data_IF_039795749723
#
_entry.id   IF_039795749723
#
_cell.length_a   1.000
_cell.length_b   1.000
_cell.length_c   1.000
_cell.angle_alpha   90.00
_cell.angle_beta   90.00
_cell.angle_gamma   90.00
#
_symmetry.space_group_name_H-M   'P 1'
#
loop_
_entity.id
_entity.type
_entity.pdbx_description
1 polymer ?
#
# COMPACT_ATOMS: atom_id res chain seq x y z
N UNK A 1 14.63 -2.84 -2.61
CA UNK A 1 13.40 -2.21 -2.16
C UNK A 1 12.25 -3.53 -2.16
N UNK A 2 11.29 -2.65 -1.47
CA UNK A 2 10.19 -4.22 -1.20
C UNK A 2 8.97 -4.42 -2.78
N UNK A 3 9.10 -5.52 -2.47
CA UNK A 3 8.17 -6.74 -3.47
C UNK A 3 6.36 -5.62 -3.21
N UNK A 4 5.76 -5.22 -4.89
CA UNK A 4 5.14 -5.20 -4.60
C UNK A 4 4.02 -5.71 -4.01
N UNK A 5 2.30 -5.55 -4.14
CA UNK A 5 1.39 -6.65 -3.93
C UNK A 5 0.15 -5.94 -4.42
N UNK A 6 -0.45 -7.25 -4.47
CA UNK A 6 -2.14 -6.43 -5.25
C UNK A 6 -3.27 -7.21 -4.23
N UNK A 7 -4.30 -7.25 -4.55
CA UNK A 7 -5.72 -7.29 -3.92
C UNK A 7 -6.49 -7.88 -5.46
N UNK A 8 -6.66 -9.41 -5.36
CA UNK A 8 -7.56 -9.82 -5.91
C UNK A 8 -9.22 -9.26 -5.50
N UNK A 9 -10.49 -9.44 -6.34
CA UNK A 9 -11.41 -9.25 -6.16
C UNK A 9 -12.26 -9.81 -4.76
N UNK A 10 -11.60 -10.77 -5.00
CA UNK A 10 -12.30 -11.19 -2.80
C UNK A 10 -11.62 -11.37 -1.72
N UNK A 11 -10.91 -9.91 -1.55
CA UNK A 11 -10.17 -9.42 -0.82
C UNK A 11 -8.92 -9.82 -0.61
N UNK A 12 -8.30 -11.02 -1.37
CA UNK A 12 -7.31 -11.66 -0.93
C UNK A 12 -5.84 -11.20 -1.65
N UNK A 13 -4.88 -11.10 -0.19
CA UNK A 13 -3.73 -10.16 -0.79
C UNK A 13 -2.29 -11.24 -1.49
N UNK A 14 -1.83 -11.03 -2.67
CA UNK A 14 -0.91 -11.56 -3.42
C UNK A 14 0.28 -10.62 -3.36
N UNK A 15 1.21 -11.11 -3.17
CA UNK A 15 2.71 -10.76 -3.27
C UNK A 15 2.87 -10.73 -5.06
N UNK A 16 3.61 -9.58 -5.14
CA UNK A 16 4.04 -9.85 -6.60
C UNK A 16 5.91 -9.20 -6.91
N UNK A 17 6.85 -10.34 -6.41
CA UNK A 17 8.07 -9.69 -6.18
C UNK A 17 8.62 -9.76 -7.81
N UNK A 18 8.34 -9.91 -8.89
CA UNK A 18 8.74 -9.37 -10.22
C UNK A 18 8.64 -7.98 -10.08
N UNK A 19 7.69 -6.91 -9.28
CA UNK A 19 7.26 -5.56 -9.29
C UNK A 19 8.22 -5.56 -7.96
N UNK A 20 9.02 -4.34 -8.13
CA UNK A 20 9.02 -3.26 -6.82
C UNK A 20 7.85 -2.43 -6.68
N UNK A 21 7.95 -2.21 -4.96
CA UNK A 21 6.61 -1.23 -4.91
C UNK A 21 7.55 -0.25 -5.38
N UNK A 22 6.25 0.82 -5.70
CA UNK A 22 6.44 2.77 -5.64
C UNK A 22 5.61 3.42 -5.00
N UNK A 23 5.88 4.60 -4.35
CA UNK A 23 4.78 5.70 -4.53
C UNK A 23 4.55 6.18 -4.98
N UNK A 24 3.87 7.66 -4.60
CA UNK A 24 3.75 8.74 -4.90
C UNK A 24 4.00 10.24 -4.18
N UNK A 25 4.34 11.34 -4.88
CA UNK A 25 4.76 12.49 -4.42
C UNK A 25 4.22 13.43 -5.48
N UNK A 26 3.25 14.33 -5.16
CA UNK A 26 2.52 15.46 -6.24
C UNK A 26 2.38 14.63 -7.15
N UNK A 27 3.06 15.41 -7.88
CA UNK A 27 3.28 14.20 -9.46
C UNK A 27 3.82 13.15 -10.04
N UNK A 28 4.74 12.95 -9.20
CA UNK A 28 5.92 12.10 -9.53
C UNK A 28 5.69 10.59 -8.64
N UNK A 29 5.80 9.28 -9.61
CA UNK A 29 6.11 8.20 -9.07
C UNK A 29 7.58 8.04 -8.48
N UNK A 30 7.66 7.90 -7.47
CA UNK A 30 8.85 7.40 -6.87
C UNK A 30 9.50 5.65 -6.16
N UNK A 31 10.14 5.38 -6.61
CA UNK A 31 10.99 4.71 -5.18
C UNK A 31 11.05 5.03 -3.81
N UNK A 32 10.40 4.40 -3.02
CA UNK A 32 11.05 4.86 -1.48
C UNK A 32 12.38 4.69 -0.75
N UNK A 33 12.18 5.89 -0.16
CA UNK A 33 14.07 5.66 0.45
C UNK A 33 13.72 4.61 1.55
N UNK A 34 15.00 3.88 2.05
CA UNK A 34 14.85 3.00 3.41
C UNK A 34 14.33 3.15 4.22
N UNK A 35 14.77 4.80 4.70
CA UNK A 35 14.62 5.29 5.68
C UNK A 35 13.56 5.78 5.93
N UNK A 36 12.17 5.59 5.26
CA UNK A 36 10.79 6.30 5.24
C UNK A 36 9.76 4.76 5.09
N UNK A 37 10.92 3.67 4.92
CA UNK A 37 10.02 2.50 5.02
C UNK A 37 10.20 1.74 6.52
N UNK A 38 8.82 1.87 7.01
CA UNK A 38 8.77 1.26 8.13
C UNK A 38 8.20 -0.22 8.41
N UNK A 39 8.23 -1.25 8.93
CA UNK A 39 7.03 -2.42 9.17
C UNK A 39 6.07 -2.09 9.31
N UNK A 40 4.94 -2.39 8.93
CA UNK A 40 3.13 -1.87 8.84
C UNK A 40 2.91 -1.72 10.24
N UNK A 41 2.67 -0.90 11.29
CA UNK A 41 2.53 -0.58 12.26
C UNK A 41 0.97 -1.50 12.73
N UNK A 42 1.61 -1.99 14.15
CA UNK A 42 -0.02 -2.38 14.59
C UNK A 42 -1.41 -1.59 14.76
N UNK A 43 -2.10 -2.03 14.30
CA UNK A 43 -3.65 -1.35 13.93
C UNK A 43 -3.77 -0.72 13.27
N UNK A 44 -2.79 -0.91 12.04
CA UNK A 44 -2.84 -0.29 10.89
C UNK A 44 -3.95 -1.53 9.92
N UNK A 45 -4.59 -0.68 9.08
CA UNK A 45 -5.75 -1.83 8.26
C UNK A 45 -5.17 -1.86 6.76
N UNK A 46 -4.97 -2.46 6.02
CA UNK A 46 -4.94 -2.70 4.45
C UNK A 46 -5.95 -2.74 3.83
N UNK A 47 -6.17 -1.53 2.28
CA UNK A 47 -7.33 -1.10 1.84
C UNK A 47 -6.67 -1.64 0.38
N UNK A 48 -8.08 -2.87 -0.35
CA UNK A 48 -7.71 -2.67 -1.84
C UNK A 48 -8.42 -1.69 -2.36
N UNK A 49 -7.77 -0.96 -3.41
CA UNK A 49 -8.12 -0.01 -4.31
C UNK A 49 -8.96 0.05 -5.39
N UNK A 50 -10.39 -0.63 -5.23
CA UNK A 50 -10.92 -0.38 -6.52
C UNK A 50 -11.36 0.14 -7.42
N UNK A 51 -11.03 -0.33 -9.05
CA UNK A 51 -11.13 0.79 -9.87
C UNK A 51 -9.28 1.01 -10.38
N UNK A 52 -8.50 0.91 -9.57
CA UNK A 52 -7.07 1.26 -9.40
C UNK A 52 -6.12 0.47 -10.18
N UNK A 53 -5.53 0.59 -11.22
CA UNK A 53 -4.14 -0.70 -11.72
C UNK A 53 -3.32 -0.04 -11.23
N UNK A 54 -2.65 -1.08 -11.06
CA UNK A 54 -0.90 -1.12 -10.14
C UNK A 54 -0.27 -0.63 -10.68
N UNK A 55 0.54 -0.34 -9.90
CA UNK A 55 1.74 0.51 -10.46
C UNK A 55 3.23 -0.30 -9.87
N UNK A 56 4.18 -0.46 -10.79
CA UNK A 56 5.52 -1.44 -10.13
C UNK A 56 6.74 -0.84 -10.81
N UNK A 57 7.26 -1.26 -10.58
CA UNK A 57 8.87 -0.86 -10.88
C UNK A 57 9.19 -2.63 -11.59
N UNK A 58 9.66 -2.70 -12.75
CA UNK A 58 10.15 -4.06 -13.02
C UNK A 58 11.33 -3.81 -12.59
N UNK A 59 12.04 -5.28 -11.82
CA UNK A 59 13.21 -5.38 -11.20
C UNK A 59 14.27 -5.42 -11.65
N UNK A 60 13.65 -6.33 -13.51
CA UNK A 60 15.14 -6.84 -14.42
C UNK A 60 15.73 -5.54 -15.12
N UNK A 61 14.36 -4.77 -15.41
CA UNK A 61 14.32 -3.72 -16.82
C UNK A 61 14.47 -2.12 -16.07
N UNK A 62 13.99 -2.25 -14.68
CA UNK A 62 13.87 -0.40 -14.14
C UNK A 62 12.64 0.31 -14.77
N UNK A 63 11.99 -0.52 -15.55
CA UNK A 63 10.53 0.71 -15.96
C UNK A 63 9.01 0.70 -15.56
N UNK A 64 8.74 0.64 -15.22
CA UNK A 64 7.39 1.60 -14.88
C UNK A 64 6.30 0.53 -15.69
N UNK A 65 5.33 -0.56 -14.73
CA UNK A 65 4.93 -1.40 -15.33
C UNK A 65 3.41 -1.12 -14.56
N UNK A 66 2.30 -1.20 -15.66
CA UNK A 66 0.91 -1.19 -15.41
C UNK A 66 0.30 -2.69 -15.32
N UNK A 67 0.09 -3.02 -14.39
CA UNK A 67 -0.88 -4.05 -14.35
C UNK A 67 -2.25 -4.00 -13.75
N UNK A 68 -2.72 -4.94 -14.47
CA UNK A 68 -4.42 -4.80 -14.45
C UNK A 68 -4.90 -6.01 -14.40
N UNK A 69 -4.15 -7.26 -14.68
CA UNK A 69 -4.61 -8.97 -14.84
C UNK A 69 -4.24 -9.38 -13.67
N UNK A 70 -4.42 -10.23 -13.24
CA UNK A 70 -3.81 -11.19 -12.46
C UNK A 70 -2.37 -12.49 -13.32
N UNK A 71 -1.34 -12.17 -13.00
CA UNK A 71 -0.18 -12.44 -13.43
C UNK A 71 -0.27 -13.59 -13.55
N UNK A 72 -0.61 -14.34 -12.46
CA UNK A 72 -0.77 -15.89 -12.14
C UNK A 72 -1.65 -16.68 -12.35
N UNK A 73 -2.93 -16.08 -13.75
CA UNK A 73 -4.01 -16.58 -13.45
C UNK A 73 -3.95 -16.61 -15.12
N UNK A 74 -4.46 -18.12 -15.62
CA UNK A 74 -4.43 -17.71 -17.48
C UNK A 74 -5.90 -16.99 -17.86
N UNK A 75 -7.19 -17.28 -17.07
CA UNK A 75 -7.86 -16.11 -17.06
C UNK A 75 -7.67 -14.82 -16.44
N UNK A 76 -8.10 -14.21 -17.27
CA UNK A 76 -8.10 -12.35 -17.33
C UNK A 76 -8.73 -12.28 -15.63
N UNK A 77 -8.55 -12.06 -14.48
CA UNK A 77 -9.11 -12.10 -13.56
C UNK A 77 -8.56 -10.25 -13.37
N UNK A 78 -9.52 -9.57 -12.70
CA UNK A 78 -8.99 -8.08 -12.36
C UNK A 78 -8.85 -8.26 -11.25
N UNK A 79 -7.23 -7.43 -10.90
CA UNK A 79 -7.10 -6.94 -9.77
C UNK A 79 -6.73 -5.75 -9.32
N UNK A 80 -6.49 -5.12 -7.94
CA UNK A 80 -6.73 -4.03 -7.37
C UNK A 80 -4.80 -3.39 -6.99
N UNK A 81 -4.97 -1.77 -7.34
CA UNK A 81 -3.83 -1.77 -6.41
C UNK A 81 -4.25 -1.70 -4.53
N UNK A 82 -3.11 -1.68 -4.12
CA UNK A 82 -2.65 -1.71 -2.72
C UNK A 82 -2.42 -0.69 -1.82
N UNK A 83 -3.09 -0.42 -0.84
CA UNK A 83 -2.72 1.12 0.37
C UNK A 83 -2.83 0.44 1.63
N UNK A 84 -2.65 1.21 2.37
CA UNK A 84 -2.94 1.02 4.22
C UNK A 84 -2.61 2.67 4.69
N UNK A 85 -4.08 2.12 6.14
CA UNK A 85 -4.57 3.42 6.91
C UNK A 85 -3.47 3.27 7.93
N UNK A 86 -2.89 4.03 8.16
CA UNK A 86 -1.96 4.35 9.18
C UNK A 86 -3.02 4.79 10.87
N UNK A 87 -2.56 4.10 11.83
CA UNK A 87 -3.07 4.57 12.97
C UNK A 87 -2.25 6.45 13.28
N UNK A 88 -3.13 6.66 14.66
CA UNK A 88 -2.44 7.68 15.05
C UNK A 88 -1.36 7.36 15.22
N UNK A 89 -0.26 8.78 15.11
CA UNK A 89 1.14 8.87 15.59
C UNK A 89 2.25 8.31 14.62
N UNK A 90 1.50 8.15 13.55
CA UNK A 90 2.42 8.24 11.93
C UNK A 90 1.63 8.85 10.82
N UNK A 91 3.16 9.13 10.38
CA UNK A 91 2.74 10.04 9.26
C UNK A 91 3.19 9.24 7.97
N UNK A 92 2.29 9.79 6.80
CA UNK A 92 2.68 8.83 5.72
C UNK A 92 3.18 9.79 4.86
N UNK A 93 4.77 9.26 4.20
CA UNK A 93 5.61 10.08 3.20
C UNK A 93 5.21 10.09 1.85
N UNK A 94 4.64 8.70 1.63
CA UNK A 94 4.12 8.71 0.06
C UNK A 94 3.04 7.95 0.57
N UNK A 95 1.78 8.05 -0.89
CA UNK A 95 0.43 8.08 -0.95
C UNK A 95 1.38 6.51 -2.24
N UNK A 96 -0.08 5.49 -2.27
CA UNK A 96 -0.18 4.20 -3.11
C UNK A 96 -0.24 4.88 -4.47
N UNK A 97 0.75 4.67 -5.08
CA UNK A 97 1.31 4.67 -6.67
C UNK A 97 0.07 3.91 -7.21
N UNK A 98 -0.60 4.02 -8.09
CA UNK A 98 -1.66 3.70 -9.20
C UNK A 98 -2.23 4.74 -10.48
N UNK A 99 -2.75 3.82 -11.21
CA UNK A 99 -3.46 4.67 -12.73
C UNK A 99 -4.95 4.72 -12.30
N UNK A 100 -5.50 4.86 -12.79
CA UNK A 100 -7.23 5.20 -12.95
C UNK A 100 -7.71 4.98 -14.28
N UNK A 101 -8.67 3.77 -14.50
CA UNK A 101 -9.42 3.85 -15.37
C UNK A 101 -10.15 4.98 -15.62
N UNK A 102 -10.47 5.62 -16.99
CA UNK A 102 -11.73 6.74 -17.53
C UNK A 102 -13.09 6.31 -16.77
N UNK A 103 -13.44 7.62 -16.12
CA UNK A 103 -14.75 7.21 -15.53
C UNK A 103 -14.93 6.76 -14.23
N UNK A 104 -13.48 6.45 -13.29
CA UNK A 104 -13.65 5.89 -12.09
C UNK A 104 -14.03 6.75 -10.94
N UNK A 105 -14.72 6.01 -10.18
CA UNK A 105 -15.20 6.83 -9.10
C UNK A 105 -14.10 7.43 -8.22
N UNK A 106 -14.15 8.50 -7.04
CA UNK A 106 -13.28 8.78 -6.11
C UNK A 106 -12.93 8.34 -5.36
N UNK A 107 -11.76 7.66 -5.15
CA UNK A 107 -11.72 6.97 -3.64
C UNK A 107 -12.24 7.45 -2.49
N UNK A 108 -12.43 6.55 -1.54
CA UNK A 108 -12.86 7.83 -0.05
C UNK A 108 -12.04 8.14 0.35
N UNK A 109 -12.20 9.75 1.31
CA UNK A 109 -10.68 10.46 1.00
C UNK A 109 -10.41 9.90 2.54
N UNK A 110 -9.10 8.81 2.61
CA UNK A 110 -8.13 8.21 3.84
C UNK A 110 -7.10 8.99 3.52
N UNK A 111 -6.53 8.43 4.46
CA UNK A 111 -5.02 8.67 4.59
C UNK A 111 -4.21 7.43 4.31
N UNK A 112 -4.73 7.13 2.65
CA UNK A 112 -3.61 6.00 2.45
C UNK A 112 -2.32 6.13 1.99
N UNK A 113 -1.56 5.03 2.34
CA UNK A 113 0.19 4.83 2.07
C UNK A 113 0.23 4.08 1.52
N UNK A 114 1.60 3.95 0.61
CA UNK A 114 2.37 3.05 0.19
C UNK A 114 2.45 1.99 1.19
N UNK A 115 1.86 0.62 0.26
CA UNK A 115 2.17 -0.37 1.15
C UNK A 115 3.39 -1.29 -0.05
N UNK A 116 4.04 -2.11 0.54
CA UNK A 116 4.82 -3.50 0.24
C UNK A 116 5.35 -4.69 1.35
N UNK A 117 5.87 -5.74 0.56
CA UNK A 117 6.51 -6.68 1.36
C UNK A 117 7.75 -6.45 1.40
N UNK A 118 8.98 -6.79 2.50
CA UNK A 118 10.25 -6.90 2.48
C UNK A 118 10.45 -7.96 3.50
N UNK A 119 11.27 -9.06 2.93
CA UNK A 119 11.41 -10.07 3.76
C UNK A 119 10.74 -10.21 4.96
N UNK A 120 9.24 -10.77 3.83
CA UNK A 120 8.14 -11.00 4.37
C UNK A 120 7.48 -10.65 4.96
N UNK A 121 7.79 -9.55 5.50
CA UNK A 121 6.83 -8.22 6.22
C UNK A 121 6.34 -7.51 5.15
N UNK A 122 5.04 -6.77 5.92
CA UNK A 122 4.78 -5.66 5.12
C UNK A 122 5.45 -4.66 5.96
N UNK A 123 5.44 -3.96 4.86
CA UNK A 123 6.09 -2.37 5.06
C UNK A 123 5.56 -1.48 4.47
N UNK A 124 5.43 -0.43 4.94
CA UNK A 124 4.35 1.12 4.56
C UNK A 124 5.58 2.48 4.59
N UNK A 125 5.22 3.08 3.56
CA UNK A 125 5.67 4.54 3.60
C UNK A 125 5.29 5.42 4.45
N UNK A 126 5.96 5.35 5.59
CA UNK A 126 5.70 6.58 6.51
C UNK A 126 7.03 6.45 7.97
N UNK A 127 6.68 7.40 8.76
CA UNK A 127 7.55 7.83 9.78
C UNK A 127 6.46 7.79 10.93
N UNK A 128 7.25 7.31 12.34
CA UNK A 128 6.43 7.63 13.59
C UNK A 128 6.82 8.96 13.65
N UNK A 129 5.86 9.47 13.63
CA UNK A 129 5.83 11.23 14.47
C UNK A 129 5.36 11.19 15.71
N UNK A 130 4.63 10.18 16.65
CA UNK A 130 4.29 10.49 18.01
C UNK A 130 4.18 9.18 18.38
N UNK A 131 4.02 9.21 20.03
CA UNK A 131 3.71 7.88 20.83
C UNK A 131 2.68 7.04 20.31
N UNK A 132 2.69 6.45 19.63
CA UNK A 132 1.88 5.47 19.35
C UNK A 132 0.70 4.85 20.42
N UNK A 133 1.13 4.53 21.70
CA UNK A 133 0.85 3.96 22.89
C UNK A 133 -0.23 4.73 23.57
N UNK A 134 -0.42 5.93 23.59
CA UNK A 134 -1.06 7.39 24.08
C UNK A 134 -2.48 7.43 23.66
N UNK A 135 -2.26 6.67 22.35
CA UNK A 135 -3.73 6.70 21.98
C UNK A 135 -4.51 5.34 21.27
N UNK A 136 -4.08 4.70 21.45
CA UNK A 136 -4.80 2.95 21.34
C UNK A 136 -5.72 2.97 22.20
N UNK A 137 -6.90 2.64 21.05
CA UNK A 137 -7.66 2.22 21.71
C UNK A 137 -7.85 1.22 22.92
N UNK A 138 -6.70 0.26 22.41
CA UNK A 138 -6.68 -1.12 23.31
C UNK A 138 -6.14 -0.53 24.22
N UNK A 139 -5.32 0.73 24.91
CA UNK A 139 -5.32 0.86 26.41
C UNK A 139 -5.66 1.76 27.14
N UNK A 140 -7.18 2.53 26.22
CA UNK A 140 -8.06 3.22 26.73
C UNK A 140 -9.53 3.08 26.66
N UNK A 141 -9.72 2.02 26.27
CA UNK A 141 -11.71 1.37 25.78
C UNK A 141 -11.44 0.39 26.90
N UNK A 142 -11.22 0.15 28.49
CA UNK A 142 -11.38 -0.60 29.13
C UNK A 142 -12.83 -0.51 29.51
N UNK A 143 -13.79 -1.24 30.32
CA UNK A 143 -14.85 -1.15 30.83
C UNK A 143 -15.04 -0.25 32.08
N UNK A 144 -13.92 0.41 32.55
CA UNK A 144 -13.50 1.00 33.18
C UNK A 144 -13.16 2.29 33.12
N UNK A 145 -12.96 2.66 31.57
CA UNK A 145 -13.20 3.99 31.43
C UNK A 145 -14.10 4.25 30.68
#
# INVERSE_FOLDING_TARGET
MPDLLFARPNGELIDFPALSMIGKTGYHYVEPDEKELIPLPKGATIAALPGRILLGIDKDRGELIELVFNPYQKKKERIWAVGALLPQGFTRTLVPAYASFPGEKTLPLLGYTAVGISHGQLVVAAVQTDAHDLWHPQNYNTRDL
#
